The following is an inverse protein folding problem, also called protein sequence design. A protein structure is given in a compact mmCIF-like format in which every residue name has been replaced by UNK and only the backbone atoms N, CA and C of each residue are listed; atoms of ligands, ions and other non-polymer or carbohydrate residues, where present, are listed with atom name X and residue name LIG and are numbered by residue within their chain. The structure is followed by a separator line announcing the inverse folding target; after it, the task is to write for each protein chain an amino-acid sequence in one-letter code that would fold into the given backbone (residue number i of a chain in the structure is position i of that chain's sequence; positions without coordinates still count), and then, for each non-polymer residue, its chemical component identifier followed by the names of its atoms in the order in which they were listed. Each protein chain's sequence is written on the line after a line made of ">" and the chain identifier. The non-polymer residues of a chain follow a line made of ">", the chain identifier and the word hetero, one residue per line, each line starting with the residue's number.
data_IF_904030754416
#
_entry.id   IF_904030754416
#
_cell.length_a   1.000
_cell.length_b   1.000
_cell.length_c   1.000
_cell.angle_alpha   90.00
_cell.angle_beta   90.00
_cell.angle_gamma   90.00
#
_symmetry.space_group_name_H-M   'P 1'
#
loop_
_entity.id
_entity.type
_entity.pdbx_description
1 polymer ?
#
# COMPACT_ATOMS: atom_id res chain seq x y z
N UNK A 1 5.84 17.09 1.71
CA UNK A 1 4.82 18.03 1.98
C UNK A 1 5.31 19.36 2.75
N UNK A 2 4.56 20.51 2.47
CA UNK A 2 5.26 22.20 2.96
C UNK A 2 5.04 21.98 4.20
N UNK A 3 5.41 23.37 4.97
CA UNK A 3 5.56 23.44 6.21
C UNK A 3 4.44 23.68 6.47
N UNK A 4 3.24 24.30 5.75
CA UNK A 4 1.82 24.52 6.23
C UNK A 4 1.10 23.23 6.12
N UNK A 5 1.32 22.33 5.68
CA UNK A 5 0.32 20.87 5.85
C UNK A 5 1.18 20.16 6.80
N UNK A 6 2.38 20.33 7.30
CA UNK A 6 3.02 19.88 8.40
C UNK A 6 2.18 20.37 9.73
N UNK A 7 2.30 21.03 10.46
CA UNK A 7 1.07 22.52 10.54
C UNK A 7 0.32 21.62 10.89
N UNK A 8 -0.59 21.91 9.66
CA UNK A 8 -2.13 21.68 10.00
C UNK A 8 -2.39 19.93 9.89
N UNK A 9 -1.46 19.30 9.70
CA UNK A 9 -1.47 17.46 10.16
C UNK A 9 -1.14 17.62 12.12
N UNK A 10 -0.53 18.26 12.21
CA UNK A 10 0.04 18.64 13.94
C UNK A 10 -1.00 19.12 14.47
N UNK A 11 -1.72 19.88 14.32
CA UNK A 11 -2.86 20.26 14.77
C UNK A 11 -3.95 19.21 15.14
N UNK A 12 -4.63 18.42 14.23
CA UNK A 12 -4.93 17.04 13.97
C UNK A 12 -4.30 16.01 14.70
N UNK A 13 -3.23 15.84 14.95
CA UNK A 13 -2.82 14.82 15.83
C UNK A 13 -2.99 15.06 17.03
N UNK A 14 -2.46 16.57 17.77
CA UNK A 14 -3.03 17.06 19.03
C UNK A 14 -4.41 17.20 19.15
N UNK A 15 -5.33 17.17 18.62
CA UNK A 15 -6.70 17.28 18.73
C UNK A 15 -7.24 15.59 18.98
N UNK A 16 -6.34 14.60 18.45
CA UNK A 16 -7.09 13.45 19.14
C UNK A 16 -5.77 12.25 19.45
N UNK A 17 -4.37 12.14 19.53
CA UNK A 17 -3.53 11.47 19.48
C UNK A 17 -4.00 10.06 19.62
N UNK A 18 -4.92 9.58 20.26
CA UNK A 18 -4.53 8.12 19.87
C UNK A 18 -5.58 7.32 18.66
N UNK A 19 -5.94 8.57 18.35
CA UNK A 19 -6.71 7.95 16.76
C UNK A 19 -5.50 7.99 15.60
N UNK A 20 -4.25 7.86 15.76
CA UNK A 20 -2.93 8.45 15.01
C UNK A 20 -1.90 7.30 15.39
N UNK A 21 -0.97 6.80 14.93
CA UNK A 21 -0.04 5.96 14.44
C UNK A 21 1.10 6.51 13.63
N UNK A 22 2.44 6.51 13.81
CA UNK A 22 3.61 6.73 12.88
C UNK A 22 4.72 5.56 12.84
N UNK A 23 5.10 5.23 11.71
CA UNK A 23 5.91 4.78 11.45
C UNK A 23 7.00 5.30 10.35
N UNK A 24 8.30 4.96 10.69
CA UNK A 24 9.17 5.66 9.71
C UNK A 24 9.08 5.08 8.38
N UNK A 25 9.33 6.14 7.49
CA UNK A 25 8.66 6.05 5.66
C UNK A 25 9.87 4.96 5.34
N UNK A 26 8.99 3.66 4.66
CA UNK A 26 9.98 2.81 4.05
C UNK A 26 10.00 2.90 2.97
N UNK A 27 10.67 2.57 2.00
CA UNK A 27 10.73 2.65 0.60
C UNK A 27 10.17 1.45 0.15
N UNK A 28 9.11 1.14 -0.05
CA UNK A 28 8.19 -0.01 -0.86
C UNK A 28 8.29 -0.39 -1.73
N UNK A 29 8.43 -1.48 -2.66
CA UNK A 29 8.89 -2.46 -3.95
C UNK A 29 8.23 -1.71 -4.73
N UNK A 30 8.84 -2.28 -6.00
CA UNK A 30 7.63 -1.34 -6.62
C UNK A 30 7.67 -2.47 -7.86
N UNK A 31 6.39 -2.43 -8.60
CA UNK A 31 5.93 -2.96 -9.90
C UNK A 31 5.81 -2.38 -10.82
N UNK A 32 5.85 -2.94 -12.24
CA UNK A 32 5.84 -2.03 -13.78
C UNK A 32 4.13 -2.11 -13.44
N UNK A 33 3.84 -1.04 -13.68
CA UNK A 33 2.50 -0.55 -14.31
C UNK A 33 2.04 -0.20 -15.65
N UNK A 34 1.13 -0.19 -16.06
CA UNK A 34 0.48 0.58 -17.48
C UNK A 34 -0.10 1.31 -16.92
N UNK A 35 0.25 2.54 -17.19
CA UNK A 35 -0.66 4.02 -16.60
C UNK A 35 -0.37 4.82 -17.46
N UNK A 36 -1.41 5.72 -17.93
CA UNK A 36 -1.58 6.55 -19.26
C UNK A 36 -0.69 6.33 -20.32
N UNK A 37 -0.54 4.97 -20.76
CA UNK A 37 -0.13 4.52 -21.99
C UNK A 37 1.19 4.30 -21.83
N UNK A 38 2.01 4.47 -20.81
CA UNK A 38 3.29 3.93 -20.50
C UNK A 38 3.72 2.94 -19.77
N UNK A 39 4.71 2.49 -19.59
CA UNK A 39 5.19 1.75 -18.48
C UNK A 39 5.67 2.17 -17.30
N UNK A 40 5.56 1.91 -15.95
CA UNK A 40 6.30 3.03 -15.34
C UNK A 40 5.99 1.85 -13.68
N UNK A 41 7.65 2.23 -13.02
CA UNK A 41 7.34 1.66 -11.98
C UNK A 41 6.67 2.66 -10.68
N UNK A 42 5.51 1.49 -9.74
CA UNK A 42 4.45 1.70 -9.45
C UNK A 42 4.94 1.42 -7.51
N UNK A 43 4.59 1.70 -6.88
CA UNK A 43 4.44 1.37 -5.24
C UNK A 43 3.53 0.30 -5.05
N UNK A 44 3.73 -1.45 -4.53
CA UNK A 44 2.71 -2.45 -4.49
C UNK A 44 2.80 -2.70 -3.15
N UNK A 45 1.96 -2.93 -2.33
CA UNK A 45 1.82 -3.64 -0.87
C UNK A 45 0.91 -5.31 -1.52
N UNK A 46 1.35 -6.59 -0.61
CA UNK A 46 1.02 -7.63 -0.95
C UNK A 46 0.23 -7.91 0.56
N UNK A 47 -1.01 -8.33 0.05
CA UNK A 47 -2.25 -9.21 1.38
C UNK A 47 -2.45 -10.26 1.00
N UNK A 48 -1.38 -11.24 1.52
CA UNK A 48 -1.50 -12.79 1.78
C UNK A 48 -2.58 -13.03 2.46
N UNK A 49 -3.48 -14.29 2.47
CA UNK A 49 -4.51 -14.76 3.66
C UNK A 49 -3.89 -16.16 3.91
N UNK A 50 -3.61 -16.06 5.66
CA UNK A 50 -3.93 -17.07 6.18
C UNK A 50 -4.78 -17.55 6.82
N UNK A 51 -5.14 -19.19 6.15
CA UNK A 51 -6.31 -19.72 6.98
C UNK A 51 -6.00 -20.58 8.26
N UNK A 52 -7.10 -20.24 9.29
CA UNK A 52 -6.57 -21.32 10.62
C UNK A 52 -7.73 -22.18 10.59
N UNK A 53 -7.73 -23.40 10.96
CA UNK A 53 -8.53 -23.98 11.40
C UNK A 53 -8.00 -25.55 12.36
N UNK A 54 -8.15 -26.53 11.93
CA UNK A 54 -7.31 -27.37 12.52
C UNK A 54 -5.74 -27.54 12.31
N UNK A 55 -5.69 -27.21 11.19
CA UNK A 55 -4.28 -26.26 10.86
C UNK A 55 -3.94 -25.29 9.85
N UNK A 56 -2.84 -24.60 10.28
CA UNK A 56 -2.70 -23.17 9.36
C UNK A 56 -1.79 -23.17 8.69
N UNK A 57 -2.85 -22.70 7.25
CA UNK A 57 -2.39 -22.61 5.86
C UNK A 57 -2.38 -21.76 5.10
N UNK A 58 -1.43 -21.35 4.47
CA UNK A 58 -1.31 -20.02 3.63
C UNK A 58 -2.04 -20.49 2.25
N UNK A 59 -2.72 -19.38 1.75
CA UNK A 59 -3.74 -19.40 0.04
C UNK A 59 -1.88 -19.25 -0.61
N UNK A 60 -1.81 -19.34 -1.54
CA UNK A 60 -0.73 -19.50 -2.90
C UNK A 60 -1.35 -18.11 -3.99
N UNK A 61 -1.19 -17.16 -3.43
CA UNK A 61 -2.16 -16.07 -3.65
C UNK A 61 -1.96 -14.70 -2.74
N UNK A 62 -2.40 -13.55 -3.14
CA UNK A 62 -2.70 -12.85 -2.08
C UNK A 62 -3.62 -11.47 -2.99
N UNK A 63 -3.85 -10.84 -2.32
CA UNK A 63 -4.13 -9.27 -2.77
C UNK A 63 -3.20 -8.43 -3.22
N UNK A 64 -2.77 -8.40 -4.35
CA UNK A 64 -1.51 -7.27 -4.64
C UNK A 64 -2.51 -5.90 -4.65
N UNK A 65 -1.79 -4.56 -4.31
CA UNK A 65 -2.41 -3.21 -4.63
C UNK A 65 -1.60 -2.12 -4.99
N UNK A 66 -1.94 -0.96 -6.02
CA UNK A 66 -0.79 -0.70 -6.35
C UNK A 66 -1.17 0.53 -6.44
N UNK A 67 -0.41 1.49 -5.79
CA UNK A 67 0.11 3.23 -5.88
C UNK A 67 0.00 3.56 -7.09
N UNK A 68 -1.26 4.12 -8.12
CA UNK A 68 -1.79 4.61 -9.54
C UNK A 68 -0.67 5.91 -9.75
N UNK A 69 -0.98 6.95 -8.69
CA UNK A 69 -0.16 7.94 -8.49
C UNK A 69 0.68 8.32 -8.33
N UNK A 70 1.94 8.66 -9.36
CA UNK A 70 3.51 8.79 -9.29
C UNK A 70 3.76 9.02 -7.82
N UNK A 71 5.05 8.56 -7.44
CA UNK A 71 5.55 8.61 -6.32
C UNK A 71 4.61 8.30 -5.21
N UNK A 72 3.27 8.24 -5.08
CA UNK A 72 2.55 7.96 -4.07
C UNK A 72 3.23 6.49 -3.06
N UNK A 73 2.85 6.57 -1.81
CA UNK A 73 2.86 5.71 -1.30
C UNK A 73 1.65 4.78 -0.47
N UNK A 74 0.70 5.52 -1.22
CA UNK A 74 -0.76 5.31 -0.54
C UNK A 74 -1.20 4.15 -1.38
N UNK A 75 -1.47 3.15 -0.99
CA UNK A 75 -1.98 2.07 -2.54
C UNK A 75 -4.02 1.76 -2.22
N UNK A 76 -3.95 2.83 -0.93
CA UNK A 76 -5.82 1.89 -0.84
C UNK A 76 -6.48 2.25 -1.95
N UNK A 77 -7.63 2.25 -2.21
CA UNK A 77 -8.40 1.89 -3.39
C UNK A 77 -9.55 3.28 -3.58
N UNK A 78 -10.01 3.49 -2.26
CA UNK A 78 -10.44 4.90 -1.77
C UNK A 78 -9.96 5.96 -2.37
N UNK A 79 -8.26 6.05 -2.53
CA UNK A 79 -7.70 7.48 -2.81
C UNK A 79 -6.80 7.33 -4.03
N UNK A 80 -7.55 6.17 -5.58
CA UNK A 80 -7.07 6.14 -6.89
C UNK A 80 -5.98 4.63 -6.60
N UNK A 81 -6.68 4.13 -5.64
CA UNK A 81 -5.56 2.38 -5.48
C UNK A 81 -6.17 1.78 -6.29
N UNK A 82 -4.98 0.80 -7.29
CA UNK A 82 -5.36 -0.44 -8.46
C UNK A 82 -5.06 -1.70 -7.38
N UNK A 83 -5.57 -2.72 -8.45
CA UNK A 83 -5.21 -4.28 -7.97
C UNK A 83 -4.14 -4.74 -9.17
N UNK A 84 -3.69 -5.66 -9.00
CA UNK A 84 -3.00 -6.90 -9.59
C UNK A 84 -3.09 -8.12 -9.20
N UNK A 85 -3.06 -8.87 -10.33
CA UNK A 85 -2.77 -10.39 -9.80
C UNK A 85 -1.47 -10.83 -9.18
N UNK A 86 -1.63 -11.55 -8.01
CA UNK A 86 -0.42 -11.96 -7.40
C UNK A 86 -0.23 -13.62 -8.03
N UNK A 87 0.74 -14.13 -8.81
CA UNK A 87 1.18 -15.33 -9.47
C UNK A 87 2.31 -15.89 -7.62
N UNK A 88 1.60 -16.86 -7.27
CA UNK A 88 2.76 -17.50 -6.86
C UNK A 88 3.61 -18.88 -7.79
N UNK A 89 4.31 -19.30 -7.79
CA UNK A 89 4.94 -19.68 -9.19
C UNK A 89 5.43 -21.31 -8.39
N UNK A 90 5.09 -22.18 -8.80
CA UNK A 90 5.75 -23.84 -8.47
C UNK A 90 6.52 -24.35 -9.44
N UNK A 91 7.43 -24.94 -8.93
CA UNK A 91 8.29 -26.07 -9.59
C UNK A 91 7.79 -27.12 -10.27
#
# INVERSE_FOLDING_TARGET
>A
STAEERERFRERIMANPRNYIAQPTLQLSCAPSFVEGYIEARHVDLRPFILQGQTTTIVPGGLTRVALRRGSLVVNSSQGGGSKDTWVLYD
#
